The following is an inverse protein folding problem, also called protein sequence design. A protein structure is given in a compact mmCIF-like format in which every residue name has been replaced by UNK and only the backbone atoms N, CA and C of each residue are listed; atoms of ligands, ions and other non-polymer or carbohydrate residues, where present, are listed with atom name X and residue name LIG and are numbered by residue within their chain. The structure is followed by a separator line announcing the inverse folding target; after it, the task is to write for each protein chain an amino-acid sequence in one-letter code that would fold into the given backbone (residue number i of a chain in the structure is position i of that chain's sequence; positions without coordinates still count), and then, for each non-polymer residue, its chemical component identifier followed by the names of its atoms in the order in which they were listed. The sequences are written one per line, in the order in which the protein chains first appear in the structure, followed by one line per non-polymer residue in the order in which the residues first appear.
data_IF_204616447796
#
_entry.id   IF_204616447796
#
_cell.length_a   1.000
_cell.length_b   1.000
_cell.length_c   1.000
_cell.angle_alpha   90.00
_cell.angle_beta   90.00
_cell.angle_gamma   90.00
#
_symmetry.space_group_name_H-M   'P 1'
#
loop_
_entity.id
_entity.type
_entity.pdbx_description
1 polymer ?
#
# COMPACT_ATOMS: atom_id res chain seq x y z
N UNK A 1 -0.57 -20.66 17.45
CA UNK A 1 -1.30 -19.93 16.40
C UNK A 1 -0.75 -18.65 16.65
N UNK A 2 0.22 -18.56 15.58
CA UNK A 2 0.15 -16.42 15.54
C UNK A 2 -0.72 -15.85 15.08
N UNK A 3 -0.31 -14.69 16.11
CA UNK A 3 -1.67 -14.21 16.56
C UNK A 3 -1.54 -12.99 15.49
N UNK A 4 -3.24 -12.66 14.80
CA UNK A 4 -3.86 -12.33 13.42
C UNK A 4 -3.13 -10.99 13.60
N UNK A 5 -2.72 -10.42 14.23
CA UNK A 5 -1.93 -9.10 14.37
C UNK A 5 -0.43 -9.34 13.74
N UNK A 6 0.30 -9.93 14.56
CA UNK A 6 1.83 -10.55 13.78
C UNK A 6 1.19 -10.78 12.43
N UNK A 7 0.67 -11.87 11.90
CA UNK A 7 0.62 -11.95 10.40
C UNK A 7 0.26 -10.76 9.32
N UNK A 8 -0.80 -9.62 10.11
CA UNK A 8 -0.49 -8.93 9.68
C UNK A 8 0.66 -7.65 9.27
N UNK A 9 1.59 -7.64 10.14
CA UNK A 9 3.14 -7.38 10.83
C UNK A 9 3.64 -7.68 9.65
N UNK A 10 3.99 -8.91 9.30
CA UNK A 10 4.57 -9.65 8.02
C UNK A 10 4.26 -9.08 6.91
N UNK A 11 3.00 -9.04 6.60
CA UNK A 11 2.12 -8.57 5.05
C UNK A 11 2.50 -6.93 5.00
N UNK A 12 2.80 -6.56 5.96
CA UNK A 12 2.80 -4.62 5.99
C UNK A 12 4.85 -4.83 5.93
N UNK A 13 5.40 -5.52 6.50
CA UNK A 13 6.75 -5.48 6.31
C UNK A 13 7.32 -6.10 4.66
N UNK A 14 6.63 -7.16 3.84
CA UNK A 14 6.11 -7.73 2.80
C UNK A 14 5.15 -8.73 2.33
N UNK A 15 4.87 -8.27 1.30
CA UNK A 15 3.76 -8.75 0.66
C UNK A 15 3.81 -10.36 0.27
N UNK A 16 2.64 -11.48 1.13
CA UNK A 16 3.11 -12.71 0.83
C UNK A 16 3.59 -13.33 1.95
N UNK A 17 3.95 -12.73 3.18
CA UNK A 17 4.53 -13.52 4.04
C UNK A 17 3.04 -13.87 4.91
N UNK A 18 2.70 -12.80 5.35
CA UNK A 18 0.62 -12.82 5.94
C UNK A 18 0.19 -13.94 5.23
N UNK A 19 0.57 -14.19 3.75
CA UNK A 19 0.11 -15.20 3.28
C UNK A 19 -0.15 -16.49 3.69
N UNK A 20 1.60 -16.70 3.12
CA UNK A 20 2.71 -17.76 3.79
C UNK A 20 2.55 -18.08 5.42
N UNK A 21 2.10 -16.93 6.42
CA UNK A 21 1.87 -17.48 7.88
C UNK A 21 0.35 -18.29 7.93
N UNK A 22 -0.49 -17.49 7.05
CA UNK A 22 -2.30 -18.00 6.47
C UNK A 22 -2.03 -19.70 6.48
N UNK A 23 -1.08 -20.56 6.18
CA UNK A 23 -1.08 -21.59 5.53
C UNK A 23 -1.01 -21.15 4.26
N UNK A 24 -1.36 -20.47 3.36
CA UNK A 24 -1.11 -20.23 2.23
C UNK A 24 -0.43 -19.86 1.40
N UNK A 25 0.52 -21.30 0.51
CA UNK A 25 1.65 -21.17 0.10
C UNK A 25 1.63 -20.64 -1.11
N UNK A 26 0.70 -20.78 -1.59
CA UNK A 26 0.60 -20.31 -3.15
C UNK A 26 1.02 -19.19 -3.22
N UNK A 27 -0.45 -18.37 -2.56
CA UNK A 27 -0.68 -16.86 -2.53
C UNK A 27 0.79 -16.49 -2.43
N UNK A 28 0.75 -16.92 -1.25
CA UNK A 28 2.05 -16.26 -1.02
C UNK A 28 3.28 -16.40 -1.23
N UNK A 29 3.82 -17.08 -2.21
CA UNK A 29 4.66 -17.15 -3.27
C UNK A 29 4.10 -16.02 -4.60
N UNK A 30 2.92 -15.96 -4.90
CA UNK A 30 2.49 -15.03 -6.08
C UNK A 30 2.59 -14.05 -5.51
N UNK A 31 2.25 -13.42 -4.30
CA UNK A 31 2.81 -11.68 -3.88
C UNK A 31 4.25 -11.61 -3.61
N UNK A 32 4.62 -12.71 -3.11
CA UNK A 32 6.52 -12.47 -2.77
C UNK A 32 7.17 -12.11 -4.30
N UNK A 33 6.51 -13.09 -5.55
CA UNK A 33 6.94 -13.17 -6.54
C UNK A 33 6.42 -11.66 -7.67
N UNK A 34 5.24 -10.69 -7.19
CA UNK A 34 4.72 -9.89 -7.89
C UNK A 34 5.56 -8.64 -6.67
N UNK A 35 5.97 -8.54 -5.66
CA UNK A 35 6.48 -7.83 -4.60
C UNK A 35 8.01 -7.45 -5.50
N UNK A 36 8.63 -8.55 -5.86
CA UNK A 36 9.85 -8.47 -6.31
C UNK A 36 9.64 -7.87 -7.71
N UNK A 37 8.88 -8.75 -8.75
CA UNK A 37 8.52 -8.20 -9.88
C UNK A 37 8.09 -6.23 -9.84
N UNK A 38 7.67 -6.20 -9.23
CA UNK A 38 7.50 -4.37 -9.42
C UNK A 38 8.41 -3.73 -8.80
N UNK A 39 9.11 -4.41 -7.52
CA UNK A 39 10.18 -3.64 -7.21
C UNK A 39 11.47 -3.10 -8.32
N UNK A 40 11.96 -4.39 -8.47
CA UNK A 40 12.70 -4.18 -9.84
C UNK A 40 12.37 -3.44 -10.88
N UNK A 41 11.47 -4.07 -11.94
CA UNK A 41 11.09 -2.85 -12.85
C UNK A 41 10.57 -1.27 -12.19
N UNK A 42 10.13 -1.51 -11.20
CA UNK A 42 9.66 0.44 -10.84
C UNK A 42 11.18 0.80 -9.94
N UNK A 43 12.42 -0.01 -9.81
CA UNK A 43 13.49 0.69 -9.67
C UNK A 43 13.10 1.12 -7.91
N UNK A 44 12.21 0.32 -7.34
CA UNK A 44 11.27 0.90 -5.86
C UNK A 44 12.59 1.32 -4.58
N UNK A 45 13.26 0.30 -4.65
CA UNK A 45 14.11 0.44 -3.87
C UNK A 45 15.83 1.45 -4.10
N UNK A 46 16.24 1.87 -5.25
CA UNK A 46 16.57 3.20 -5.36
C UNK A 46 16.20 4.53 -5.28
N UNK A 47 14.44 4.24 -5.86
CA UNK A 47 13.89 4.99 -5.46
C UNK A 47 13.73 5.69 -4.17
N UNK A 48 12.96 4.88 -3.44
CA UNK A 48 13.20 5.00 -1.89
C UNK A 48 14.28 5.75 -1.26
N UNK A 49 15.57 5.38 -1.60
CA UNK A 49 16.67 5.75 -1.25
C UNK A 49 16.81 7.46 -1.43
N UNK A 50 16.55 7.57 -2.68
CA UNK A 50 16.34 8.79 -3.29
C UNK A 50 15.71 9.71 -2.48
N UNK A 51 14.48 9.35 -2.49
CA UNK A 51 13.03 9.98 -1.83
C UNK A 51 13.77 10.53 0.04
N UNK A 52 13.61 9.11 0.92
CA UNK A 52 14.16 9.30 1.56
C UNK A 52 15.87 10.26 2.10
N UNK A 53 16.89 10.21 1.64
CA UNK A 53 17.74 11.09 0.98
C UNK A 53 17.40 13.21 0.54
N UNK A 54 16.23 13.11 0.32
CA UNK A 54 15.68 14.57 -0.15
C UNK A 54 16.05 15.01 -1.75
N UNK A 55 17.02 13.62 -2.70
CA UNK A 55 17.28 13.74 -3.55
C UNK A 55 15.45 13.15 -4.54
N UNK A 56 14.74 14.87 -4.34
CA UNK A 56 13.56 14.08 -5.47
C UNK A 56 13.91 14.30 -7.02
N UNK A 57 14.62 15.09 -7.39
CA UNK A 57 14.95 15.17 -9.03
C UNK A 57 15.38 13.82 -9.56
N UNK A 58 16.23 12.67 -8.32
CA UNK A 58 16.15 11.74 -9.07
C UNK A 58 15.64 10.21 -9.04
N UNK A 59 14.48 10.89 -7.47
CA UNK A 59 13.58 9.79 -7.28
C UNK A 59 12.67 9.67 -8.34
N UNK A 60 12.18 11.01 -8.80
CA UNK A 60 11.48 10.91 -10.32
C UNK A 60 11.95 10.34 -11.49
N UNK A 61 13.34 10.93 -11.79
CA UNK A 61 14.40 10.48 -12.88
C UNK A 61 14.07 9.14 -12.85
N UNK A 62 14.16 8.44 -11.56
CA UNK A 62 14.56 6.81 -12.05
C UNK A 62 13.32 5.97 -11.71
N UNK A 63 11.94 6.72 -11.40
CA UNK A 63 10.99 6.27 -11.13
C UNK A 63 10.47 5.38 -12.41
N UNK A 64 10.30 4.31 -12.75
CA UNK A 64 9.43 3.66 -13.77
C UNK A 64 7.84 3.40 -13.09
N UNK A 65 7.34 4.90 -13.84
CA UNK A 65 5.86 5.24 -13.06
C UNK A 65 4.98 4.03 -14.09
N UNK A 66 4.92 3.13 -14.92
CA UNK A 66 3.88 2.02 -15.28
C UNK A 66 4.09 1.10 -14.11
N UNK A 67 5.23 0.73 -13.92
CA UNK A 67 5.43 -0.15 -12.48
C UNK A 67 5.24 -0.10 -11.08
N UNK A 68 5.54 1.00 -10.84
CA UNK A 68 4.90 1.83 -9.03
C UNK A 68 3.56 2.09 -9.03
N UNK A 69 2.73 2.27 -9.74
CA UNK A 69 1.20 2.99 -9.91
C UNK A 69 0.69 1.34 -9.74
N UNK A 70 1.27 -0.19 -9.75
CA UNK A 70 0.72 -1.44 -9.22
C UNK A 70 0.75 -1.53 -7.95
N UNK A 71 2.14 -1.04 -7.34
CA UNK A 71 2.24 -0.91 -5.63
C UNK A 71 1.88 -0.97 -4.97
N UNK A 72 0.83 0.21 -4.60
CA UNK A 72 -0.50 0.91 -3.93
C UNK A 72 -1.70 -0.61 -3.55
N UNK A 73 -1.88 -0.69 -5.07
CA UNK A 73 -3.10 -1.60 -5.13
C UNK A 73 -2.77 -2.79 -4.38
N UNK A 74 -1.73 -3.42 -4.94
CA UNK A 74 -0.83 -5.07 -4.67
C UNK A 74 -0.29 -5.19 -2.96
N UNK A 75 0.04 -3.97 -2.97
CA UNK A 75 0.34 -3.79 -1.07
C UNK A 75 -0.83 -3.57 -0.35
N UNK A 76 -1.42 -2.91 -0.64
CA UNK A 76 -2.79 -2.58 -0.20
C UNK A 76 -3.64 -3.95 0.03
N UNK A 77 -3.89 -4.59 -1.42
CA UNK A 77 -4.68 -5.63 -1.29
C UNK A 77 -4.06 -7.22 -0.73
N UNK A 78 -2.31 -7.05 -0.70
CA UNK A 78 -2.16 -8.24 0.08
C UNK A 78 -2.01 -7.91 1.14
N UNK A 79 -2.21 -6.82 2.58
CA UNK A 79 -2.31 -6.76 3.58
C UNK A 79 -3.66 -7.09 4.03
N UNK A 80 -5.04 -6.58 3.09
CA UNK A 80 -5.93 -7.32 3.09
C UNK A 80 -6.21 -8.75 2.92
N UNK A 81 -6.01 -9.25 2.10
CA UNK A 81 -5.87 -10.48 2.24
C UNK A 81 -5.24 -11.51 3.30
N UNK A 82 -4.30 -11.24 3.87
CA UNK A 82 -3.64 -11.54 5.15
C UNK A 82 -4.28 -11.53 6.23
N UNK A 83 -4.58 -10.40 6.30
CA UNK A 83 -5.81 -9.74 7.66
C UNK A 83 -6.77 -10.51 7.53
N UNK A 84 -8.05 -10.80 5.89
CA UNK A 84 -8.99 -11.53 6.19
C UNK A 84 -9.00 -12.81 6.33
N UNK A 85 -8.09 -13.15 6.05
CA UNK A 85 -7.38 -15.01 6.00
C UNK A 85 -7.11 -15.12 7.59
N UNK A 86 -6.97 -13.91 8.41
CA UNK A 86 -6.69 -14.37 9.66
C UNK A 86 -7.74 -14.23 10.63
N UNK A 87 -8.66 -14.17 9.92
CA UNK A 87 -10.03 -14.20 10.82
C UNK A 87 -10.57 -12.71 11.28
N UNK A 88 -9.72 -11.89 10.08
CA UNK A 88 -10.53 -10.45 10.33
C UNK A 88 -11.15 -9.72 9.52
N UNK A 89 -12.05 -8.88 9.07
CA UNK A 89 -12.94 -8.62 8.11
C UNK A 89 -14.27 -8.64 8.53
N UNK A 90 -14.79 -9.22 9.71
CA UNK A 90 -15.73 -9.55 10.05
C UNK A 90 -16.99 -8.63 9.68
N UNK A 91 -16.69 -7.37 10.03
CA UNK A 91 -17.61 -5.85 10.00
C UNK A 91 -18.06 -5.61 8.60
N UNK A 92 -19.29 -5.10 8.51
CA UNK A 92 -19.79 -4.73 7.15
C UNK A 92 -18.63 -3.82 6.88
N UNK A 93 -18.46 -3.47 5.35
CA UNK A 93 -17.38 -2.64 4.65
C UNK A 93 -16.48 -2.08 5.61
N UNK A 94 -15.53 -3.64 6.10
CA UNK A 94 -14.52 -3.10 6.81
C UNK A 94 -12.97 -3.53 5.73
N UNK A 95 -13.41 -3.21 4.03
CA UNK A 95 -12.54 -3.24 3.34
C UNK A 95 -12.30 -1.91 3.01
N UNK A 96 -13.06 -0.82 3.46
CA UNK A 96 -12.79 0.56 2.65
C UNK A 96 -11.43 1.29 3.18
N UNK A 97 -11.28 1.04 4.36
CA UNK A 97 -9.57 1.34 4.56
C UNK A 97 -8.99 1.48 4.08
N UNK A 98 -8.76 -0.08 3.72
CA UNK A 98 -7.58 -0.53 3.13
C UNK A 98 -8.08 -0.50 1.12
N UNK A 99 -8.93 0.06 0.84
CA UNK A 99 -9.60 0.52 -0.88
C UNK A 99 -8.97 1.42 -0.74
N UNK A 100 -9.48 2.46 0.32
CA UNK A 100 -9.36 3.93 0.23
C UNK A 100 -8.05 4.16 -0.02
N UNK A 101 -7.04 3.61 0.80
CA UNK A 101 -5.73 3.52 0.96
C UNK A 101 -4.99 3.29 -0.53
N UNK A 102 -5.43 1.75 -1.25
CA UNK A 102 -4.86 1.67 -2.41
C UNK A 102 -5.03 3.09 -3.69
N UNK A 103 -6.22 3.34 -3.40
CA UNK A 103 -7.01 4.58 -5.00
C UNK A 103 -6.12 5.63 -4.86
N UNK A 104 -6.06 6.63 -3.20
CA UNK A 104 -5.49 7.51 -2.61
C UNK A 104 -3.62 7.03 -2.68
N UNK A 105 -3.25 6.05 -2.42
CA UNK A 105 -1.65 6.14 -2.81
C UNK A 105 -1.61 6.18 -4.48
N UNK A 106 -2.33 4.99 -5.29
CA UNK A 106 -2.32 5.44 -6.15
C UNK A 106 -2.01 7.00 -7.26
N UNK A 107 -2.98 7.67 -6.80
CA UNK A 107 -3.12 9.32 -6.77
C UNK A 107 -1.81 10.02 -6.40
N UNK A 108 -1.46 9.76 -5.08
CA UNK A 108 -0.40 10.07 -4.57
C UNK A 108 1.23 10.11 -5.31
N UNK A 109 0.87 8.55 -6.21
CA UNK A 109 2.00 8.25 -7.22
C UNK A 109 1.90 9.17 -8.30
N UNK A 110 0.84 9.42 -8.67
CA UNK A 110 0.29 9.57 -10.08
C UNK A 110 0.79 11.09 -10.19
N UNK A 111 0.22 11.77 -9.30
CA UNK A 111 0.21 13.38 -9.05
C UNK A 111 1.73 13.87 -8.55
N UNK A 112 2.30 12.47 -8.27
CA UNK A 112 4.17 13.28 -7.96
C UNK A 112 5.12 14.14 -8.78
N UNK A 113 4.69 14.14 -10.08
CA UNK A 113 5.71 14.78 -10.69
C UNK A 113 5.32 16.32 -10.52
N UNK A 114 3.99 16.58 -10.10
CA UNK A 114 4.04 18.17 -10.94
C UNK A 114 3.10 18.33 -9.63
N UNK A 115 2.43 18.11 -8.49
CA UNK A 115 2.29 18.63 -7.45
C UNK A 115 2.94 19.05 -6.11
N UNK A 116 2.85 19.96 -6.06
CA UNK A 116 3.78 21.02 -4.82
C UNK A 116 3.10 21.15 -3.69
N UNK A 117 3.91 21.28 -2.48
CA UNK A 117 2.93 21.27 -1.27
C UNK A 117 4.10 22.60 -1.13
N UNK A 118 3.59 23.93 -0.91
CA UNK A 118 4.37 24.74 -0.66
C UNK A 118 5.86 25.01 -1.41
N UNK A 119 5.62 24.72 -2.20
CA UNK A 119 6.85 24.64 -3.41
C UNK A 119 7.77 23.80 -3.47
N UNK A 120 7.33 22.59 -2.79
CA UNK A 120 8.07 21.53 -2.57
C UNK A 120 7.29 20.24 -3.43
N UNK A 121 8.32 19.44 -3.97
CA UNK A 121 7.93 18.15 -4.23
C UNK A 121 8.38 16.99 -3.42
N UNK A 122 7.25 16.00 -3.34
CA UNK A 122 7.43 15.19 -2.23
C UNK A 122 7.64 13.81 -3.11
N UNK A 123 8.14 14.08 -4.60
CA UNK A 123 8.00 12.17 -5.31
C UNK A 123 7.74 11.28 -4.87
N UNK A 124 7.37 10.64 -5.68
CA UNK A 124 6.17 9.34 -5.68
C UNK A 124 6.25 8.60 -4.47
N UNK A 125 7.26 8.61 -4.01
CA UNK A 125 7.42 7.59 -2.90
C UNK A 125 6.48 8.43 -1.73
N UNK A 126 6.94 9.41 -1.00
CA UNK A 126 6.64 10.39 -0.11
C UNK A 126 4.74 10.21 -0.29
N UNK A 127 4.53 10.74 -1.74
CA UNK A 127 3.97 11.49 -1.60
C UNK A 127 2.05 10.72 -1.65
N UNK A 128 2.92 9.05 -2.45
CA UNK A 128 2.20 7.82 -2.50
C UNK A 128 2.08 7.63 -1.32
N UNK A 129 2.73 7.48 -0.17
CA UNK A 129 2.76 7.32 1.32
C UNK A 129 1.62 7.92 2.37
N UNK A 130 1.85 9.52 1.85
CA UNK A 130 0.34 10.35 2.09
C UNK A 130 -0.77 9.88 1.46
N UNK A 131 -0.62 9.29 0.39
CA UNK A 131 -1.79 9.03 0.30
C UNK A 131 -2.21 7.76 0.37
N UNK A 132 -1.56 6.80 0.66
CA UNK A 132 -1.88 5.92 1.67
C UNK A 132 -2.33 6.09 3.09
N UNK A 133 -2.14 6.50 3.88
CA UNK A 133 -2.10 7.30 5.28
C UNK A 133 -3.49 7.67 5.29
N UNK A 134 -3.85 8.99 4.17
CA UNK A 134 -4.93 9.45 4.03
C UNK A 134 -6.02 9.17 3.82
N UNK A 135 -5.93 7.77 2.54
CA UNK A 135 -6.52 6.43 2.21
C UNK A 135 -7.18 5.89 3.42
N UNK A 136 -6.45 5.52 4.18
CA UNK A 136 -6.94 4.81 5.64
C UNK A 136 -7.89 5.68 6.09
N UNK A 137 -7.10 6.25 6.64
CA UNK A 137 -8.28 7.89 7.37
C UNK A 137 -9.25 7.93 6.55
N UNK A 138 -9.41 8.41 5.49
CA UNK A 138 -10.99 8.64 4.98
C UNK A 138 -11.38 7.40 4.78
N UNK A 139 -11.27 6.33 4.45
CA UNK A 139 -11.76 4.84 4.35
C UNK A 139 -12.44 4.54 5.78
N UNK A 140 -11.95 4.54 6.66
CA UNK A 140 -12.48 4.60 8.30
C UNK A 140 -13.61 5.55 8.29
N UNK A 141 -13.72 6.63 7.93
CA UNK A 141 -14.47 7.58 8.45
C UNK A 141 -15.96 6.86 7.42
N UNK A 142 -15.56 6.71 6.35
CA UNK A 142 -16.84 6.21 5.34
C UNK A 142 -17.51 4.88 6.19
N UNK A 143 -16.60 4.02 6.38
CA UNK A 143 -16.85 3.25 6.86
C UNK A 143 -17.90 3.28 8.34
N UNK A 144 -17.18 4.35 8.80
CA UNK A 144 -17.88 4.61 10.15
C UNK A 144 -19.51 5.16 9.97
N UNK A 145 -19.27 6.36 8.85
CA UNK A 145 -20.78 6.95 8.30
C UNK A 145 -21.53 5.98 8.25
N UNK A 146 -21.25 5.24 7.28
CA UNK A 146 -22.11 4.14 6.77
C UNK A 146 -22.79 2.82 7.33
N UNK A 147 -21.79 2.29 8.23
CA UNK A 147 -22.16 1.67 9.88
C UNK A 147 -23.22 2.26 10.78
N UNK A 148 -22.83 3.66 11.34
CA UNK A 148 -23.79 4.23 11.58
C UNK A 148 -25.16 4.32 10.84
N UNK A 149 -25.12 4.62 9.95
CA UNK A 149 -26.94 4.87 9.46
C UNK A 149 -27.44 4.00 9.04
N UNK A 150 -26.80 2.61 9.29
CA UNK A 150 -27.69 1.06 9.20
C UNK A 150 -27.71 0.92 10.65
N UNK A 151 -27.17 1.06 12.00
CA UNK A 151 -28.17 0.91 12.85
C UNK A 151 -29.04 2.22 13.84
#
# INVERSE_FOLDING_TARGET
MTNAVEKIFWSIAFPGFGQILNGKLIKGLIFIFLEFLINVNSNLNEVIIFSFTGDIGQAIAKTNYEWIMFYPCVYSFAIWDAFRDAGGGKSSYSFLPIVFCAYLGTLGVTYSTFFEIFGIRLGPILLGLIGMISGVLLGWIIQTIITFRKN
#
